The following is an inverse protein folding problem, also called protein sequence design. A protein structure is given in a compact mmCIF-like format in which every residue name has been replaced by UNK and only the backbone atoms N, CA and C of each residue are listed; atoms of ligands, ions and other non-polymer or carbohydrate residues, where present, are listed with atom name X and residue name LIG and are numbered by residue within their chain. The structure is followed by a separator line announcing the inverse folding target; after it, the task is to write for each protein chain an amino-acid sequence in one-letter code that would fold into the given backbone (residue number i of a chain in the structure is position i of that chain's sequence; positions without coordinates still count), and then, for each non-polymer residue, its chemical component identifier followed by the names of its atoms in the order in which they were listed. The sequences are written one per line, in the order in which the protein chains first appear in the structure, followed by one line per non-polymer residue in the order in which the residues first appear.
data_IF_056940467394
#
_entry.id   IF_056940467394
#
_cell.length_a   1.000
_cell.length_b   1.000
_cell.length_c   1.000
_cell.angle_alpha   90.00
_cell.angle_beta   90.00
_cell.angle_gamma   90.00
#
_symmetry.space_group_name_H-M   'P 1'
#
loop_
_entity.id
_entity.type
_entity.pdbx_description
1 polymer ?
#
# COMPACT_ATOMS: atom_id res chain seq x y z
N UNK A 1 -19.41 15.87 46.14
CA UNK A 1 -19.91 14.49 46.50
C UNK A 1 -20.17 13.21 45.23
N UNK A 2 -19.69 12.59 45.19
CA UNK A 2 -19.25 11.21 44.47
C UNK A 2 -20.75 10.75 43.84
N UNK A 3 -21.10 10.07 42.66
CA UNK A 3 -20.21 9.41 42.04
C UNK A 3 -21.24 9.09 40.70
N UNK A 4 -21.11 8.55 39.34
CA UNK A 4 -20.15 7.42 38.76
C UNK A 4 -20.44 7.51 37.56
N UNK A 5 -19.05 6.99 36.95
CA UNK A 5 -18.81 6.58 35.68
C UNK A 5 -19.77 5.70 34.90
N UNK A 6 -20.34 6.38 33.61
CA UNK A 6 -20.96 5.08 32.72
C UNK A 6 -20.08 5.57 31.34
N UNK A 7 -18.81 4.70 31.49
CA UNK A 7 -18.11 4.68 30.30
C UNK A 7 -18.89 4.56 29.12
N UNK A 8 -18.94 5.34 27.76
CA UNK A 8 -19.36 5.16 26.73
C UNK A 8 -18.17 4.45 25.86
N UNK A 9 -18.65 2.96 25.56
CA UNK A 9 -18.05 2.51 24.90
C UNK A 9 -17.09 3.31 23.62
N UNK A 10 -15.60 2.92 23.52
CA UNK A 10 -15.15 3.00 22.27
C UNK A 10 -14.76 4.27 21.16
N UNK A 11 -14.53 5.12 22.01
CA UNK A 11 -13.97 6.03 21.14
C UNK A 11 -12.48 5.66 20.41
N UNK A 12 -12.51 5.30 19.18
CA UNK A 12 -11.24 4.90 18.85
C UNK A 12 -11.21 5.75 16.93
N UNK A 13 -11.26 7.58 17.47
CA UNK A 13 -10.97 8.27 15.88
C UNK A 13 -9.67 7.85 15.09
N UNK A 14 -9.72 6.88 14.66
CA UNK A 14 -9.11 6.11 13.20
C UNK A 14 -8.40 7.44 11.87
N UNK A 15 -7.90 8.11 13.07
CA UNK A 15 -7.00 9.26 11.60
C UNK A 15 -6.19 8.32 11.13
N UNK A 16 -6.35 8.34 9.47
CA UNK A 16 -5.64 7.70 8.69
C UNK A 16 -4.69 8.31 8.92
N UNK A 17 -3.60 7.90 9.45
CA UNK A 17 -2.23 8.48 9.04
C UNK A 17 -1.34 8.00 7.91
N UNK A 18 -1.23 9.02 7.35
CA UNK A 18 -0.57 8.75 5.74
C UNK A 18 0.87 9.05 6.20
N UNK A 19 1.03 7.45 6.56
CA UNK A 19 2.85 7.24 6.88
C UNK A 19 3.92 7.47 5.56
N UNK A 20 4.53 8.68 5.33
CA UNK A 20 5.37 8.93 4.72
C UNK A 20 6.52 7.43 4.27
N UNK A 21 6.61 7.16 3.16
CA UNK A 21 7.28 5.81 2.96
C UNK A 21 9.16 6.15 3.37
N UNK A 22 9.22 5.43 3.99
CA UNK A 22 11.25 5.24 4.68
C UNK A 22 11.84 5.46 3.41
N UNK A 23 11.86 4.76 2.20
CA UNK A 23 12.49 4.34 1.25
C UNK A 23 12.23 5.35 -0.09
N UNK A 24 11.96 6.44 0.10
CA UNK A 24 11.91 7.90 -0.27
C UNK A 24 13.39 8.29 -0.86
N UNK A 25 14.24 8.36 0.57
CA UNK A 25 15.37 8.54 0.14
C UNK A 25 15.60 7.81 -0.43
N UNK A 26 16.09 6.51 -0.48
CA UNK A 26 16.97 5.34 -0.90
C UNK A 26 16.37 5.23 -2.41
N UNK A 27 15.31 5.77 -3.26
CA UNK A 27 15.03 5.49 -4.07
C UNK A 27 15.82 6.76 -5.57
N UNK A 28 15.72 8.46 -4.35
CA UNK A 28 16.62 9.12 -5.03
C UNK A 28 17.85 8.79 -4.69
N UNK A 29 18.32 8.51 -3.61
CA UNK A 29 20.39 7.95 -4.12
C UNK A 29 20.84 7.17 -5.01
N UNK A 30 19.56 6.70 -5.51
CA UNK A 30 19.60 5.78 -6.75
C UNK A 30 19.89 6.88 -7.81
N UNK A 31 21.44 6.78 -8.10
CA UNK A 31 22.24 7.23 -9.49
C UNK A 31 21.57 6.89 -10.53
N UNK A 32 20.73 7.82 -11.35
CA UNK A 32 19.92 6.74 -12.61
C UNK A 32 20.81 7.12 -13.77
N UNK A 33 21.10 6.11 -14.64
CA UNK A 33 22.54 6.38 -15.54
C UNK A 33 21.55 7.63 -16.60
N UNK A 34 22.56 7.90 -17.14
CA UNK A 34 22.44 8.99 -18.49
C UNK A 34 21.30 8.12 -19.27
N UNK A 35 22.01 7.11 -19.70
CA UNK A 35 20.75 6.26 -20.99
C UNK A 35 19.16 6.51 -20.63
N UNK A 36 19.61 6.01 -19.20
CA UNK A 36 17.89 5.66 -18.43
C UNK A 36 17.05 7.13 -18.57
N UNK A 37 17.62 8.14 -18.54
CA UNK A 37 17.09 9.58 -18.57
C UNK A 37 16.47 9.76 -19.53
N UNK A 38 17.45 9.27 -20.62
CA UNK A 38 17.65 9.97 -21.82
C UNK A 38 16.35 9.19 -22.67
N UNK A 39 16.68 7.81 -22.16
CA UNK A 39 15.25 6.86 -23.14
C UNK A 39 13.83 7.19 -22.49
N UNK A 40 14.16 7.27 -20.94
CA UNK A 40 12.74 8.24 -20.06
C UNK A 40 12.59 9.41 -21.25
N UNK A 41 13.26 10.77 -21.28
CA UNK A 41 12.74 11.95 -22.62
C UNK A 41 12.73 11.21 -23.32
N UNK A 42 12.92 10.45 -24.16
CA UNK A 42 12.71 10.44 -25.50
C UNK A 42 11.42 9.28 -25.28
N UNK A 43 10.98 8.82 -25.19
CA UNK A 43 10.06 7.84 -24.84
C UNK A 43 8.45 8.69 -24.17
N UNK A 44 8.06 9.81 -23.33
CA UNK A 44 6.89 10.48 -23.49
C UNK A 44 7.45 12.25 -23.32
N UNK A 45 6.92 13.00 -23.16
CA UNK A 45 7.11 14.09 -23.15
C UNK A 45 6.30 14.32 -21.21
N UNK A 46 5.68 13.51 -20.47
CA UNK A 46 5.37 13.41 -18.98
C UNK A 46 6.46 12.94 -18.48
N UNK A 47 7.54 13.03 -18.37
CA UNK A 47 8.60 13.12 -17.57
C UNK A 47 9.13 14.15 -17.52
N UNK A 48 9.33 14.32 -15.97
CA UNK A 48 10.49 15.83 -15.53
C UNK A 48 11.25 14.99 -14.56
N UNK A 49 12.55 15.43 -15.16
CA UNK A 49 13.90 15.58 -14.73
C UNK A 49 14.02 16.34 -13.48
N UNK A 50 14.82 16.45 -11.98
CA UNK A 50 14.79 17.45 -11.23
C UNK A 50 15.94 18.13 -11.18
N UNK A 51 16.21 19.15 -10.11
CA UNK A 51 18.06 19.28 -10.51
C UNK A 51 18.50 17.99 -9.83
N UNK A 52 18.31 17.47 -8.79
CA UNK A 52 18.73 15.76 -8.23
C UNK A 52 19.33 15.07 -9.19
N UNK A 53 18.21 15.15 -10.70
CA UNK A 53 18.91 13.82 -11.61
C UNK A 53 17.76 12.71 -11.26
N UNK A 54 16.74 12.76 -9.98
CA UNK A 54 15.56 12.46 -9.93
C UNK A 54 14.65 12.69 -10.70
N UNK A 55 14.00 11.70 -11.11
CA UNK A 55 12.94 11.36 -12.39
C UNK A 55 11.63 11.28 -12.14
N UNK A 56 10.99 12.25 -12.78
CA UNK A 56 9.68 12.09 -12.14
C UNK A 56 8.76 11.49 -12.83
N UNK A 57 7.39 10.97 -12.91
CA UNK A 57 6.54 10.86 -13.87
C UNK A 57 5.09 11.72 -13.47
N UNK A 58 4.64 12.34 -13.89
CA UNK A 58 3.24 12.86 -13.19
C UNK A 58 3.18 13.21 -11.57
N UNK A 59 4.33 13.72 -11.55
CA UNK A 59 4.69 14.60 -9.86
C UNK A 59 5.00 12.92 -8.84
N UNK A 60 5.22 11.64 -9.38
CA UNK A 60 5.58 10.24 -8.70
C UNK A 60 6.78 10.16 -9.03
N UNK A 61 7.90 9.51 -8.01
CA UNK A 61 9.31 9.46 -8.53
C UNK A 61 9.42 7.99 -9.04
N UNK A 62 9.83 8.26 -9.98
CA UNK A 62 10.60 7.06 -10.84
C UNK A 62 11.22 6.00 -10.13
N UNK A 63 11.01 4.85 -10.06
CA UNK A 63 11.59 3.71 -9.48
C UNK A 63 12.46 2.77 -10.67
N UNK A 64 13.78 2.99 -10.85
CA UNK A 64 14.31 1.63 -11.75
C UNK A 64 13.86 0.43 -12.01
N UNK A 65 14.30 -0.02 -12.99
CA UNK A 65 14.02 -1.27 -12.74
C UNK A 65 15.18 -2.38 -12.10
N UNK A 66 14.99 -1.82 -10.74
CA UNK A 66 15.72 -2.92 -9.81
C UNK A 66 14.97 -3.76 -9.31
N UNK A 67 15.15 -4.89 -9.40
CA UNK A 67 14.22 -5.93 -8.57
C UNK A 67 14.21 -5.44 -6.99
N UNK A 68 15.60 -5.93 -6.45
CA UNK A 68 15.58 -5.80 -4.75
C UNK A 68 15.21 -4.53 -4.34
N UNK A 69 14.80 -3.30 -5.04
CA UNK A 69 14.89 -1.98 -4.53
C UNK A 69 12.93 -2.18 -4.75
N UNK A 70 12.47 -2.58 -5.91
CA UNK A 70 11.08 -3.03 -5.63
C UNK A 70 10.90 -3.80 -4.36
N UNK A 71 11.22 -4.68 -4.73
CA UNK A 71 11.06 -5.72 -3.19
C UNK A 71 11.13 -5.07 -2.12
N UNK A 72 12.09 -4.12 -1.71
CA UNK A 72 12.33 -3.32 -0.47
C UNK A 72 10.78 -2.42 -0.36
N UNK A 73 10.74 -1.59 -1.08
CA UNK A 73 9.04 -0.74 -1.29
C UNK A 73 7.90 -1.43 -0.79
N UNK A 74 7.99 -2.85 -2.26
CA UNK A 74 6.79 -3.49 -1.68
C UNK A 74 6.71 -4.08 0.14
N UNK A 75 7.56 -4.72 0.51
CA UNK A 75 7.82 -5.34 1.54
C UNK A 75 7.77 -4.12 2.97
N UNK A 76 7.91 -3.00 2.95
CA UNK A 76 7.57 -1.50 3.63
C UNK A 76 6.45 -1.76 3.46
N UNK A 77 5.69 -1.22 2.45
CA UNK A 77 4.56 -1.02 2.52
C UNK A 77 3.47 -2.17 2.72
N UNK A 78 4.45 -3.52 3.00
CA UNK A 78 2.79 -4.21 3.21
C UNK A 78 3.42 -4.64 4.36
N UNK A 79 4.52 -4.55 5.34
CA UNK A 79 5.14 -4.28 6.99
C UNK A 79 4.09 -3.46 7.29
N UNK A 80 4.03 -2.56 6.74
CA UNK A 80 3.22 -1.04 7.47
C UNK A 80 1.89 -1.48 7.62
N UNK A 81 1.26 -2.14 6.10
CA UNK A 81 -0.18 -2.63 6.19
C UNK A 81 -0.87 -4.01 7.61
N UNK A 82 0.48 -5.05 7.73
CA UNK A 82 -0.12 -5.68 9.07
C UNK A 82 -0.49 -5.02 10.23
N UNK A 83 -0.13 -4.13 10.79
CA UNK A 83 -0.61 -3.37 11.77
C UNK A 83 -1.50 -2.90 11.83
N UNK A 84 -2.15 -3.11 10.58
CA UNK A 84 -3.87 -2.10 10.42
C UNK A 84 -5.12 -2.98 9.60
N UNK A 85 -4.28 -4.46 9.32
CA UNK A 85 -5.54 -5.43 8.30
C UNK A 85 -5.95 -4.53 7.09
N UNK A 86 -5.66 -3.59 6.76
CA UNK A 86 -5.82 -2.98 5.37
C UNK A 86 -5.83 -3.68 4.39
N UNK A 87 -6.43 -4.21 3.61
CA UNK A 87 -6.27 -5.04 2.21
C UNK A 87 -6.02 -4.65 0.80
N UNK A 88 -5.41 -5.70 0.14
CA UNK A 88 -4.60 -5.69 -1.52
C UNK A 88 -5.22 -4.14 -1.68
N UNK A 89 -5.79 -3.40 -1.87
CA UNK A 89 -6.04 -2.27 -2.75
C UNK A 89 -5.71 -0.97 -2.21
N UNK A 90 -5.17 -1.03 -0.64
CA UNK A 90 -4.97 0.06 -0.12
C UNK A 90 -3.41 0.37 -1.01
N UNK A 91 -2.38 -0.60 -0.59
CA UNK A 91 -0.85 -1.00 -0.98
C UNK A 91 -0.72 -0.13 -2.27
N UNK A 92 -1.63 -0.70 -3.64
CA UNK A 92 -1.70 0.29 -5.08
C UNK A 92 -1.85 1.79 -4.86
N UNK A 93 -2.91 2.36 -4.16
CA UNK A 93 -3.18 3.42 -3.72
C UNK A 93 -2.53 4.26 -2.77
N UNK A 94 -1.33 3.22 -1.97
CA UNK A 94 -0.48 4.85 -0.91
C UNK A 94 0.70 4.64 -1.84
N UNK A 95 1.01 3.97 -2.30
CA UNK A 95 2.43 3.56 -3.29
C UNK A 95 1.94 4.17 -4.51
N UNK A 96 1.35 4.27 -4.70
CA UNK A 96 0.95 5.10 -6.27
C UNK A 96 0.97 6.78 -6.33
N UNK A 97 0.60 6.96 -4.96
CA UNK A 97 1.21 8.60 -4.33
C UNK A 97 2.79 9.10 -4.54
N UNK A 98 3.45 7.98 -4.34
CA UNK A 98 4.95 8.42 -4.21
C UNK A 98 5.70 8.34 -5.69
N UNK A 99 5.56 6.91 -6.20
CA UNK A 99 6.12 5.86 -6.65
C UNK A 99 5.63 5.59 -7.88
N UNK A 100 6.68 5.66 -9.29
CA UNK A 100 5.57 4.75 -10.42
C UNK A 100 7.06 4.33 -11.15
N UNK A 101 6.52 3.33 -11.54
CA UNK A 101 7.19 2.14 -12.47
C UNK A 101 6.08 1.22 -13.52
N UNK A 102 7.21 0.91 -14.52
CA UNK A 102 5.91 0.13 -15.40
C UNK A 102 5.82 -1.15 -14.81
N UNK A 103 4.19 -1.29 -15.15
CA UNK A 103 3.77 -2.81 -14.53
C UNK A 103 3.57 -2.54 -12.93
N UNK A 104 3.49 -1.73 -12.54
CA UNK A 104 3.37 -1.81 -10.68
C UNK A 104 2.01 -2.20 -10.26
N UNK A 105 1.10 -2.35 -10.65
CA UNK A 105 0.20 -2.65 -10.07
C UNK A 105 -0.07 -4.31 -10.26
N UNK A 106 0.63 -5.18 -11.22
CA UNK A 106 0.70 -6.57 -11.44
C UNK A 106 2.04 -6.88 -10.68
N UNK A 107 3.20 -5.90 -10.62
CA UNK A 107 3.75 -6.49 -9.24
C UNK A 107 3.27 -6.42 -8.05
N UNK A 108 2.24 -5.86 -7.63
CA UNK A 108 2.05 -5.63 -6.37
C UNK A 108 0.87 -6.95 -6.05
N UNK A 109 -0.06 -7.08 -7.17
CA UNK A 109 -0.86 -8.17 -6.84
C UNK A 109 0.29 -9.63 -6.99
N UNK A 110 1.26 -9.52 -7.65
CA UNK A 110 1.76 -10.86 -7.57
C UNK A 110 2.77 -10.95 -6.16
N UNK A 111 3.28 -9.72 -5.51
CA UNK A 111 4.00 -9.97 -3.98
C UNK A 111 2.82 -10.37 -2.99
N UNK A 112 1.54 -9.56 -3.33
CA UNK A 112 0.42 -9.74 -2.26
C UNK A 112 -0.24 -11.25 -1.97
N UNK A 113 -0.02 -11.65 -3.55
CA UNK A 113 -0.43 -13.04 -4.12
C UNK A 113 0.55 -13.97 -3.08
N UNK A 114 1.91 -13.82 -3.04
CA UNK A 114 2.74 -14.72 -2.68
C UNK A 114 2.76 -14.47 -1.11
N UNK A 115 2.21 -13.83 -0.53
CA UNK A 115 2.34 -13.68 0.79
C UNK A 115 1.54 -14.45 1.80
N UNK A 116 2.01 -15.70 2.01
CA UNK A 116 1.25 -17.01 3.31
C UNK A 116 0.26 -16.55 4.01
N UNK A 117 0.57 -14.80 4.92
CA UNK A 117 -0.35 -14.67 5.59
C UNK A 117 -2.17 -13.97 5.13
N UNK A 118 -1.57 -12.86 4.16
CA UNK A 118 -2.35 -12.55 3.70
C UNK A 118 -3.38 -13.53 2.98
N UNK A 119 -2.33 -14.60 2.34
CA UNK A 119 -3.07 -16.28 1.59
C UNK A 119 -4.16 -16.71 3.47
N UNK A 120 -3.62 -17.45 4.27
CA UNK A 120 -4.43 -17.81 5.45
C UNK A 120 -5.49 -16.28 5.80
N UNK A 121 -5.56 -15.34 5.97
CA UNK A 121 -6.60 -14.31 6.27
C UNK A 121 -7.53 -14.60 5.44
N UNK A 122 -7.55 -14.23 4.36
CA UNK A 122 -8.15 -14.84 2.87
C UNK A 122 -8.96 -15.86 3.27
N UNK A 123 -8.72 -17.02 3.54
CA UNK A 123 -9.24 -18.52 3.21
C UNK A 123 -10.15 -18.10 4.80
N UNK A 124 -9.42 -17.57 5.87
CA UNK A 124 -10.64 -17.41 7.40
C UNK A 124 -11.58 -17.12 6.91
N UNK A 125 -11.74 -16.02 6.45
CA UNK A 125 -12.26 -14.91 6.08
C UNK A 125 -13.52 -15.14 5.01
N UNK A 126 -12.98 -16.32 4.06
CA UNK A 126 -13.57 -16.99 3.13
C UNK A 126 -14.71 -17.54 4.10
N UNK A 127 -15.77 -17.42 4.11
CA UNK A 127 -16.98 -18.50 5.02
C UNK A 127 -17.40 -18.72 3.87
N UNK A 128 -17.13 -20.82 4.23
CA UNK A 128 -17.96 -21.46 3.52
C UNK A 128 -19.56 -21.25 3.01
N UNK A 129 -19.77 -21.48 1.72
CA UNK A 129 -20.57 -21.37 1.29
C UNK A 129 -22.08 -22.75 1.51
N UNK A 130 -22.26 -22.23 2.68
CA UNK A 130 -22.81 -23.53 4.04
C UNK A 130 -23.61 -22.59 4.92
N UNK A 131 -24.81 -22.49 4.34
CA UNK A 131 -26.15 -22.43 5.30
C UNK A 131 -26.01 -20.40 6.15
N UNK A 132 -25.91 -20.06 5.09
CA UNK A 132 -27.07 -18.27 5.97
C UNK A 132 -28.38 -18.96 7.14
N UNK A 133 -28.01 -18.97 7.91
CA UNK A 133 -28.85 -19.95 8.86
C UNK A 133 -29.76 -18.43 9.24
N UNK A 134 -30.73 -18.12 9.53
CA UNK A 134 -31.83 -17.28 9.35
C UNK A 134 -31.65 -16.90 10.87
N UNK A 135 -31.44 -15.45 11.12
CA UNK A 135 -31.26 -14.75 12.55
C UNK A 135 -32.84 -15.61 13.10
N UNK A 136 -32.55 -16.45 14.00
CA UNK A 136 -34.40 -16.08 14.53
C UNK A 136 -34.56 -15.27 15.73
N UNK A 137 -35.43 -14.02 14.74
CA UNK A 137 -35.81 -12.98 16.14
C UNK A 137 -36.88 -13.63 16.88
N UNK A 138 -36.37 -13.46 18.08
CA UNK A 138 -37.35 -13.71 19.40
C UNK A 138 -38.33 -12.13 19.46
N UNK A 139 -39.35 -13.15 18.78
CA UNK A 139 -40.63 -11.93 19.34
C UNK A 139 -40.83 -11.61 20.51
N UNK A 140 -40.90 -10.67 21.31
CA UNK A 140 -41.08 -9.76 22.61
C UNK A 140 -42.11 -9.95 22.51
N UNK A 141 -42.54 -10.85 23.86
CA UNK A 141 -43.90 -10.86 24.19
C UNK A 141 -43.74 -10.10 25.27
#
# INVERSE_FOLDING_TARGET
MNDHSRLEQNGVLLAKLKVKPTLLQDVKDIKLTKKQVEDAKKKKSRFEVESEGNLHFQSRLYVPNSKELKENILREAHCNMFIMHIGKNNMYRDLKFYYWWKGMEMIIVEHVFKCLICQQVKVEHQVPLGLLQPITILEWN
#
